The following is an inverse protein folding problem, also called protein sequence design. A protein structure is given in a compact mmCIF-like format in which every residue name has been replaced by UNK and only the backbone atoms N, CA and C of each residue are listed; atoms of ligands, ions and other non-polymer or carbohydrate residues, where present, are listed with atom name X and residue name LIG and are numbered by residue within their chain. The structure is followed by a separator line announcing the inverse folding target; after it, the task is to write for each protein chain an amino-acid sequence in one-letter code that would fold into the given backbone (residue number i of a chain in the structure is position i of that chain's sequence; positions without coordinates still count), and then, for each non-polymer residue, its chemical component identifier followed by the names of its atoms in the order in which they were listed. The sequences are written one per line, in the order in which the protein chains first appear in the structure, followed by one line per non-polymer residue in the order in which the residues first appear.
data_IF_532364038974
#
_entry.id   IF_532364038974
#
_cell.length_a   1.000
_cell.length_b   1.000
_cell.length_c   1.000
_cell.angle_alpha   90.00
_cell.angle_beta   90.00
_cell.angle_gamma   90.00
#
_symmetry.space_group_name_H-M   'P 1'
#
loop_
_entity.id
_entity.type
_entity.pdbx_description
1 polymer ?
#
# COMPACT_ATOMS: atom_id res chain seq x y z
N UNK A 1 -12.33 8.46 1.08
CA UNK A 1 -11.85 7.93 -0.44
C UNK A 1 -10.78 8.80 -0.78
N UNK A 2 -10.21 9.45 -0.96
CA UNK A 2 -9.00 10.05 -1.39
C UNK A 2 -7.56 9.59 -0.94
N UNK A 3 -8.05 9.05 0.91
CA UNK A 3 -6.77 8.89 1.78
C UNK A 3 -6.27 7.22 1.15
N UNK A 4 -7.45 6.63 0.47
CA UNK A 4 -6.91 5.24 -0.14
C UNK A 4 -6.51 5.46 -1.70
N UNK A 5 -6.87 6.10 -2.25
CA UNK A 5 -6.59 6.84 -3.94
C UNK A 5 -4.91 7.57 -3.44
N UNK A 6 -4.80 8.16 -2.75
CA UNK A 6 -2.67 8.43 -2.19
C UNK A 6 -2.25 7.54 -2.15
N UNK A 7 -2.86 6.14 -1.09
CA UNK A 7 -1.99 4.97 -1.25
C UNK A 7 -2.40 4.28 -2.35
N UNK A 8 -2.85 4.19 -3.06
CA UNK A 8 -2.86 3.36 -4.36
C UNK A 8 -1.91 4.34 -5.48
N UNK A 9 -1.66 5.45 -5.30
CA UNK A 9 -1.27 6.23 -6.61
C UNK A 9 0.79 6.10 -5.73
N UNK A 10 0.50 6.66 -4.59
CA UNK A 10 1.71 6.15 -3.95
C UNK A 10 2.22 4.91 -4.47
N UNK A 11 2.48 3.86 -4.45
CA UNK A 11 2.29 2.30 -4.60
C UNK A 11 1.88 2.13 -6.32
N UNK A 12 1.59 2.36 -6.70
CA UNK A 12 0.81 2.07 -8.10
C UNK A 12 1.77 2.18 -9.46
N UNK A 13 3.15 2.95 -9.08
CA UNK A 13 4.29 2.79 -9.43
C UNK A 13 4.23 4.08 -10.81
N UNK A 14 5.42 4.82 -11.59
CA UNK A 14 5.58 5.32 -12.22
C UNK A 14 4.99 5.44 -14.28
N UNK A 15 4.17 4.57 -14.14
CA UNK A 15 3.53 4.80 -15.27
C UNK A 15 3.22 5.62 -16.06
N UNK A 16 2.14 5.88 -17.28
CA UNK A 16 1.74 6.85 -17.53
C UNK A 16 0.74 7.29 -17.02
N UNK A 17 0.43 5.68 -16.27
CA UNK A 17 -1.50 5.49 -15.37
C UNK A 17 -1.10 5.02 -14.38
N UNK A 18 -1.82 5.30 -13.07
CA UNK A 18 -1.66 4.35 -11.80
C UNK A 18 -1.97 3.00 -11.89
N UNK A 19 -1.00 2.31 -11.48
CA UNK A 19 -2.29 0.75 -11.58
C UNK A 19 -2.88 0.84 -10.02
N UNK A 20 -3.83 0.51 -9.67
CA UNK A 20 -4.79 0.31 -8.29
C UNK A 20 -4.21 -0.61 -8.30
N UNK A 21 -4.38 -1.73 -8.85
CA UNK A 21 -4.45 -2.67 -8.77
C UNK A 21 -3.30 -3.20 -7.26
N UNK A 22 -2.30 -3.05 -8.48
CA UNK A 22 -0.73 -2.86 -7.74
C UNK A 22 -0.73 -2.25 -6.26
N UNK A 23 -1.17 -0.55 -6.72
CA UNK A 23 -0.73 0.01 -5.18
C UNK A 23 -1.83 -0.42 -4.54
N UNK A 24 -3.11 -0.76 -4.61
CA UNK A 24 -4.05 -1.20 -3.37
C UNK A 24 -2.95 -2.30 -2.95
N UNK A 25 -3.04 -3.38 -3.41
CA UNK A 25 -2.40 -4.42 -2.36
C UNK A 25 -0.84 -4.34 -1.91
N UNK A 26 0.06 -3.61 -2.36
CA UNK A 26 1.19 -3.12 -1.71
C UNK A 26 0.88 -2.05 -0.48
N UNK A 27 -0.05 -1.01 -0.63
CA UNK A 27 -0.70 -0.16 0.78
C UNK A 27 -1.08 -0.72 1.36
N UNK A 28 -2.19 -2.07 1.67
CA UNK A 28 -2.68 -3.23 2.44
C UNK A 28 -1.38 -4.11 2.71
N UNK A 29 -0.55 -4.38 2.34
CA UNK A 29 0.48 -5.18 2.73
C UNK A 29 1.16 -4.60 3.84
N UNK A 30 2.00 -3.30 3.21
CA UNK A 30 2.77 -2.21 4.12
C UNK A 30 2.08 -2.07 5.71
N UNK A 31 1.07 -1.37 5.51
CA UNK A 31 0.39 -1.53 6.91
C UNK A 31 0.56 -2.84 7.63
N UNK A 32 0.17 -3.53 7.46
CA UNK A 32 -0.46 -4.75 8.29
C UNK A 32 0.74 -5.56 8.69
N UNK A 33 1.81 -5.94 7.25
CA UNK A 33 3.76 -6.20 7.48
C UNK A 33 3.88 -5.12 8.73
N UNK A 34 3.75 -3.95 8.47
CA UNK A 34 4.89 -3.08 9.83
C UNK A 34 3.80 -2.97 11.13
N UNK A 35 2.48 -3.85 11.21
CA UNK A 35 1.87 -3.77 12.59
C UNK A 35 2.48 -4.79 13.19
N UNK A 36 2.96 -6.41 11.91
CA UNK A 36 3.38 -7.34 12.72
C UNK A 36 4.45 -7.34 12.87
N UNK A 37 5.61 -6.69 12.26
CA UNK A 37 6.77 -6.10 13.06
C UNK A 37 7.04 -5.24 13.99
N UNK A 38 6.31 -4.44 14.08
CA UNK A 38 6.35 -3.74 15.75
C UNK A 38 5.72 -4.73 16.92
N UNK A 39 5.33 -5.87 16.45
CA UNK A 39 4.92 -7.02 17.33
C UNK A 39 5.82 -7.50 17.94
N UNK A 40 6.60 -7.98 17.54
CA UNK A 40 7.85 -8.50 16.98
C UNK A 40 7.19 -10.63 16.82
N UNK A 41 8.15 -11.61 17.21
CA UNK A 41 7.47 -12.57 16.91
C UNK A 41 7.18 -13.46 18.75
N UNK A 42 5.45 -13.25 18.49
CA UNK A 42 4.68 -13.41 19.27
C UNK A 42 3.79 -14.39 18.86
#
# INVERSE_FOLDING_TARGET
MLDIHHACVEHGGEGEQTNYVQGANIAGFVKVADAMLSQGVI
#
